data_IF_891014493757
#
_entry.id   IF_891014493757
#
_cell.length_a   1.000
_cell.length_b   1.000
_cell.length_c   1.000
_cell.angle_alpha   90.00
_cell.angle_beta   90.00
_cell.angle_gamma   90.00
#
_symmetry.space_group_name_H-M   'P 1'
#
loop_
_entity.id
_entity.type
_entity.pdbx_description
1 polymer ?
#
# COMPACT_ATOMS: atom_id res chain seq x y z
N UNK A 1 13.77 24.37 -9.12
CA UNK A 1 12.46 24.71 -7.99
C UNK A 1 11.27 24.13 -8.44
N UNK A 2 10.75 24.24 -9.44
CA UNK A 2 9.78 23.79 -10.09
C UNK A 2 9.64 22.14 -10.01
N UNK A 3 10.21 21.78 -11.07
CA UNK A 3 10.24 20.63 -10.89
C UNK A 3 10.26 19.62 -9.81
N UNK A 4 10.63 19.86 -8.54
CA UNK A 4 10.65 19.19 -6.89
C UNK A 4 8.93 18.88 -6.65
N UNK A 5 8.06 20.27 -6.47
CA UNK A 5 6.78 19.85 -6.12
C UNK A 5 6.29 19.23 -7.03
N UNK A 6 6.14 18.81 -8.75
CA UNK A 6 5.44 18.45 -9.03
C UNK A 6 5.85 16.98 -9.02
N UNK A 7 6.29 16.23 -8.48
CA UNK A 7 6.86 15.24 -7.93
C UNK A 7 6.41 14.30 -6.93
N UNK A 8 5.96 15.13 -6.03
CA UNK A 8 5.32 15.07 -4.68
C UNK A 8 3.36 14.57 -4.49
N UNK A 9 2.85 14.66 -5.53
CA UNK A 9 1.58 14.23 -5.52
C UNK A 9 1.56 13.10 -6.86
N UNK A 10 2.59 12.27 -7.16
CA UNK A 10 2.87 10.81 -8.02
C UNK A 10 2.79 10.12 -7.15
N UNK A 11 2.18 9.14 -7.29
CA UNK A 11 2.37 7.57 -6.49
C UNK A 11 1.93 6.38 -7.66
N UNK A 12 3.50 5.60 -7.44
CA UNK A 12 3.25 4.13 -8.50
C UNK A 12 2.46 3.18 -7.37
N UNK A 13 1.75 2.31 -7.95
CA UNK A 13 0.73 1.25 -7.07
C UNK A 13 1.46 -0.14 -8.11
N UNK A 14 2.62 -0.57 -7.81
CA UNK A 14 2.84 -2.09 -8.12
C UNK A 14 1.81 -2.88 -7.42
N UNK A 15 1.48 -3.82 -8.56
CA UNK A 15 0.54 -4.48 -8.39
C UNK A 15 -1.55 -3.86 -8.06
N UNK A 16 -1.39 -2.78 -8.77
CA UNK A 16 -2.38 -2.05 -8.69
C UNK A 16 -3.82 -2.36 -9.18
N UNK A 17 -3.74 -3.64 -9.90
CA UNK A 17 -4.81 -4.45 -10.66
C UNK A 17 -5.53 -5.46 -9.25
N UNK A 18 -4.52 -5.55 -7.97
CA UNK A 18 -5.15 -6.42 -7.21
C UNK A 18 -6.37 -5.52 -6.54
N UNK A 19 -7.05 -6.09 -5.48
CA UNK A 19 -8.03 -5.23 -4.45
C UNK A 19 -7.41 -4.27 -3.28
N UNK A 20 -6.63 -4.54 -3.08
CA UNK A 20 -6.13 -3.17 -1.87
C UNK A 20 -5.43 -2.59 -2.59
N UNK A 21 -4.95 -2.46 -3.62
CA UNK A 21 -4.26 -1.60 -4.52
C UNK A 21 -4.86 -0.80 -4.92
N UNK A 22 -6.49 -1.24 -5.65
CA UNK A 22 -7.94 -0.68 -6.21
C UNK A 22 -7.79 0.04 -5.08
N UNK A 23 -8.34 -0.13 -4.41
CA UNK A 23 -8.60 0.73 -3.16
C UNK A 23 -8.58 2.02 -2.69
N UNK A 24 -6.87 1.78 -2.58
CA UNK A 24 -5.85 2.96 -2.27
C UNK A 24 -6.01 3.67 -3.41
N UNK A 25 -5.84 3.39 -4.94
CA UNK A 25 -5.82 4.27 -5.71
C UNK A 25 -6.91 5.23 -5.94
N UNK A 26 -8.25 4.29 -5.71
CA UNK A 26 -9.33 5.23 -5.91
C UNK A 26 -9.42 5.90 -5.06
N UNK A 27 -9.19 5.74 -3.45
CA UNK A 27 -9.19 7.07 -2.26
C UNK A 27 -8.05 8.07 -2.50
N UNK A 28 -6.99 7.60 -3.27
CA UNK A 28 -6.08 8.60 -3.80
C UNK A 28 -6.24 9.58 -4.47
N UNK A 29 -6.88 8.94 -5.48
CA UNK A 29 -7.36 10.18 -6.74
C UNK A 29 -8.24 10.97 -6.12
N UNK A 30 -9.12 10.27 -5.42
CA UNK A 30 -10.15 11.34 -4.64
C UNK A 30 -10.06 12.35 -4.04
N UNK A 31 -8.36 12.00 -3.11
CA UNK A 31 -7.88 13.33 -2.56
C UNK A 31 -7.20 13.95 -3.16
N UNK A 32 -6.82 13.43 -4.99
CA UNK A 32 -6.45 14.87 -6.05
C UNK A 32 -5.35 14.06 -6.04
N UNK A 33 -4.62 12.63 -5.92
CA UNK A 33 -3.29 12.60 -6.07
C UNK A 33 -3.51 11.95 -7.43
N UNK A 34 -2.25 11.82 -8.90
CA UNK A 34 -1.66 11.27 -9.77
C UNK A 34 -1.35 10.06 -9.24
N UNK A 35 -2.07 9.42 -9.83
CA UNK A 35 -1.73 7.23 -9.53
C UNK A 35 -1.41 6.72 -10.98
N UNK A 36 -0.52 6.08 -10.65
CA UNK A 36 0.14 5.01 -12.17
C UNK A 36 0.46 3.42 -11.42
N UNK A 37 -0.38 2.63 -12.51
CA UNK A 37 -0.75 1.56 -11.80
C UNK A 37 -0.12 0.39 -12.36
N UNK A 38 1.08 -0.29 -11.78
CA UNK A 38 1.80 -0.85 -12.36
C UNK A 38 1.52 -2.03 -11.98
N UNK A 39 1.36 -2.96 -13.33
CA UNK A 39 1.19 -4.72 -13.44
C UNK A 39 2.24 -5.26 -14.46
N UNK A 40 2.09 -6.25 -14.03
CA UNK A 40 3.14 -7.09 -15.01
C UNK A 40 2.98 -7.07 -16.65
N UNK A 41 1.54 -7.52 -16.47
CA UNK A 41 1.00 -6.81 -17.98
C UNK A 41 0.74 -6.07 -18.29
N UNK A 42 1.55 -4.70 -19.10
CA UNK A 42 1.13 -3.17 -19.18
C UNK A 42 -0.09 -3.33 -19.69
N UNK A 43 -0.94 -4.25 -20.94
CA UNK A 43 -2.05 -3.95 -20.70
C UNK A 43 -3.00 -4.13 -20.33
N UNK A 44 -3.14 -5.01 -19.47
CA UNK A 44 -4.11 -5.37 -18.15
C UNK A 44 -3.34 -4.09 -17.10
N UNK A 45 -2.55 -3.03 -16.84
CA UNK A 45 -2.43 -2.17 -16.24
C UNK A 45 -3.02 -0.91 -16.85
N UNK A 46 -3.31 -0.50 -18.17
CA UNK A 46 -3.72 0.51 -18.88
C UNK A 46 -5.15 -0.08 -18.34
N UNK A 47 -6.16 -1.14 -18.58
CA UNK A 47 -7.14 -1.67 -18.89
C UNK A 47 -8.05 -1.35 -17.41
N UNK A 48 -7.17 -1.87 -16.26
CA UNK A 48 -7.48 -1.79 -15.16
C UNK A 48 -7.63 -0.09 -14.48
N UNK A 49 -6.31 1.11 -15.13
CA UNK A 49 -6.54 2.21 -15.11
C UNK A 49 -8.15 3.05 -15.48
N UNK A 50 -8.21 2.74 -16.39
CA UNK A 50 -9.61 3.02 -17.94
C UNK A 50 -10.91 2.20 -16.47
N UNK A 51 -10.98 1.10 -16.22
CA UNK A 51 -12.28 0.94 -15.70
C UNK A 51 -12.29 1.41 -14.25
N UNK A 52 -10.90 2.10 -13.63
CA UNK A 52 -11.21 2.41 -12.25
C UNK A 52 -11.62 4.45 -12.22
N UNK A 53 -10.80 4.37 -13.83
CA UNK A 53 -11.32 5.95 -14.19
C UNK A 53 -13.29 6.55 -13.79
N UNK A 54 -13.43 5.69 -14.69
CA UNK A 54 -15.11 5.15 -15.04
C UNK A 54 -15.71 4.96 -13.44
N UNK A 55 -14.88 4.88 -12.23
CA UNK A 55 -15.88 4.59 -10.81
C UNK A 55 -15.41 6.03 -10.13
N UNK A 56 -14.27 7.01 -10.51
CA UNK A 56 -14.59 7.84 -9.84
C UNK A 56 -15.60 8.85 -9.77
N UNK A 57 -15.71 9.84 -8.69
CA UNK A 57 -16.68 10.37 -8.97
C UNK A 57 -16.22 12.11 -9.79
N UNK A 58 -17.58 12.59 -10.80
CA UNK A 58 -16.93 14.10 -11.26
C UNK A 58 -16.11 14.89 -11.07
N UNK A 59 -16.30 15.42 -9.64
CA UNK A 59 -15.46 16.25 -9.58
C UNK A 59 -13.73 15.97 -8.97
N UNK A 60 -13.64 14.55 -8.89
CA UNK A 60 -12.07 13.92 -8.56
C UNK A 60 -11.03 15.27 -9.40
N UNK A 61 -10.30 15.71 -8.66
CA UNK A 61 -8.85 15.88 -9.09
C UNK A 61 -7.74 15.34 -9.61
N UNK A 62 -7.70 13.98 -8.93
CA UNK A 62 -6.16 13.38 -9.60
C UNK A 62 -6.93 12.70 -10.57
N UNK A 63 -5.81 11.73 -10.74
CA UNK A 63 -5.75 11.16 -12.01
C UNK A 63 -5.40 9.61 -11.92
N UNK A 64 -5.96 8.49 -12.65
CA UNK A 64 -5.52 7.38 -12.03
C UNK A 64 -4.81 6.89 -13.73
N UNK A 65 -3.49 6.67 -14.45
CA UNK A 65 -3.10 5.60 -14.93
C UNK A 65 -2.42 4.54 -15.39
N UNK A 66 -1.72 3.61 -16.25
CA UNK A 66 -1.39 2.54 -15.91
C UNK A 66 -0.60 1.82 -16.82
N UNK A 67 0.36 0.82 -16.42
CA UNK A 67 1.57 0.60 -17.53
C UNK A 67 1.93 -0.91 -16.73
N UNK A 68 3.51 -1.05 -17.18
CA UNK A 68 4.25 -2.19 -16.59
C UNK A 68 4.55 -1.66 -15.33
N UNK A 69 5.23 -2.46 -14.79
CA UNK A 69 5.43 -2.73 -12.80
C UNK A 69 6.87 -1.81 -13.21
N UNK A 70 7.68 -2.09 -13.85
CA UNK A 70 9.01 -1.09 -14.19
C UNK A 70 8.83 0.02 -14.72
N UNK A 71 7.62 0.71 -15.81
CA UNK A 71 7.75 1.93 -15.76
C UNK A 71 6.78 2.80 -14.87
N UNK A 72 6.28 1.93 -13.83
CA UNK A 72 5.83 2.38 -12.42
C UNK A 72 6.36 2.55 -11.65
N UNK A 73 7.22 1.57 -11.21
CA UNK A 73 8.51 2.65 -10.17
C UNK A 73 9.26 3.13 -10.96
N UNK A 74 9.71 3.39 -12.07
CA UNK A 74 10.71 4.10 -12.22
C UNK A 74 9.84 6.13 -12.30
N UNK A 75 8.62 6.23 -12.37
CA UNK A 75 8.06 7.43 -12.81
C UNK A 75 7.54 8.22 -11.38
N UNK A 76 7.63 7.53 -10.39
CA UNK A 76 7.51 8.07 -8.85
C UNK A 76 8.51 7.98 -7.41
N UNK A 77 8.43 9.04 -7.10
CA UNK A 77 9.14 8.79 -5.52
C UNK A 77 8.54 8.08 -4.80
N UNK A 78 6.99 7.81 -4.56
CA UNK A 78 6.50 7.23 -3.48
C UNK A 78 5.94 5.68 -4.46
N UNK A 79 6.20 4.65 -3.84
CA UNK A 79 5.96 3.10 -4.70
C UNK A 79 5.61 2.66 -3.56
N UNK A 80 3.94 2.07 -4.23
CA UNK A 80 3.30 1.54 -2.85
C UNK A 80 3.38 0.08 -3.78
N UNK A 81 4.07 -0.79 -2.72
CA UNK A 81 4.06 -2.49 -3.48
C UNK A 81 2.42 -2.88 -2.44
N UNK A 82 1.51 -3.63 -3.60
CA UNK A 82 0.66 -3.94 -3.58
C UNK A 82 0.08 -5.40 -3.84
N UNK A 83 1.16 -6.45 -3.89
CA UNK A 83 1.02 -7.54 -4.42
C UNK A 83 1.07 -8.89 -3.18
N UNK A 84 0.15 -9.69 -3.57
CA UNK A 84 0.21 -10.84 -2.93
C UNK A 84 1.86 -11.36 -2.15
N UNK A 85 2.18 -11.92 -1.27
CA UNK A 85 2.80 -12.18 -0.51
C UNK A 85 4.12 -13.17 -1.63
N UNK A 86 3.61 -13.71 -2.05
CA UNK A 86 4.27 -14.79 -2.59
C UNK A 86 4.62 -14.18 -4.04
N UNK A 87 4.25 -13.12 -4.73
CA UNK A 87 4.83 -12.08 -5.50
C UNK A 87 5.66 -10.97 -5.01
N UNK A 88 5.70 -10.93 -3.74
CA UNK A 88 6.72 -9.68 -3.27
C UNK A 88 8.13 -9.97 -3.78
N UNK A 89 8.83 -11.07 -3.33
CA UNK A 89 10.31 -10.99 -3.65
C UNK A 89 10.64 -11.06 -5.14
N UNK A 90 9.67 -11.86 -6.14
CA UNK A 90 9.68 -11.52 -7.37
C UNK A 90 9.05 -9.88 -7.95
N UNK A 91 8.32 -9.63 -7.18
CA UNK A 91 8.30 -8.12 -8.13
C UNK A 91 9.03 -7.18 -7.51
N UNK A 92 9.85 -7.29 -6.34
CA UNK A 92 10.71 -6.27 -5.83
C UNK A 92 12.10 -6.49 -6.98
N UNK A 93 11.96 -7.91 -7.21
CA UNK A 93 13.69 -7.83 -8.49
C UNK A 93 13.07 -7.74 -9.94
N UNK A 94 12.40 -7.65 -10.02
CA UNK A 94 11.49 -6.98 -11.69
C UNK A 94 12.02 -5.45 -11.70
N UNK A 95 11.63 -4.69 -10.43
CA UNK A 95 11.72 -3.82 -10.80
C UNK A 95 12.45 -2.58 -10.01
N UNK A 96 13.95 -3.19 -9.60
CA UNK A 96 15.04 -3.32 -8.67
C UNK A 96 15.13 -1.76 -9.05
N UNK A 97 15.74 -2.31 -10.68
CA UNK A 97 16.95 -1.33 -11.32
C UNK A 97 15.56 -0.14 -11.57
N UNK A 98 14.79 -0.30 -11.74
CA UNK A 98 13.31 0.89 -12.11
C UNK A 98 13.66 2.05 -10.59
N UNK A 99 14.00 1.55 -9.30
CA UNK A 99 13.68 2.03 -8.20
C UNK A 99 14.92 2.80 -8.20
N UNK A 100 14.56 4.38 -8.22
CA UNK A 100 15.63 5.39 -8.01
C UNK A 100 16.01 6.06 -6.58
N UNK A 101 17.19 6.17 -6.41
CA UNK A 101 18.05 6.59 -4.80
C UNK A 101 16.83 7.90 -4.86
N UNK A 102 16.41 7.94 -3.40
CA UNK A 102 15.61 8.46 -2.62
C UNK A 102 13.95 8.52 -3.08
N UNK A 103 13.95 6.94 -2.88
CA UNK A 103 12.54 6.70 -3.39
C UNK A 103 12.22 6.19 -2.37
N UNK A 104 10.57 6.11 -1.78
CA UNK A 104 10.04 5.58 -0.84
C UNK A 104 9.25 4.37 -1.35
N UNK A 105 9.35 3.42 -0.48
CA UNK A 105 8.61 2.09 -1.03
C UNK A 105 7.55 2.04 0.04
N UNK A 106 6.29 1.94 -0.15
CA UNK A 106 5.39 1.93 0.76
C UNK A 106 4.77 0.34 1.05
N UNK A 107 4.95 -0.28 1.48
CA UNK A 107 5.02 -1.72 1.33
C UNK A 107 3.53 -2.36 2.35
N UNK A 108 2.24 -2.95 1.66
CA UNK A 108 1.19 -2.64 2.29
C UNK A 108 0.60 -4.13 2.10
N UNK A 109 2.14 -5.48 2.06
CA UNK A 109 2.07 -7.28 1.49
C UNK A 109 1.77 -7.43 3.18
N UNK A 110 1.45 -8.30 3.40
CA UNK A 110 1.16 -9.65 4.41
C UNK A 110 1.43 -10.69 4.04
N UNK A 111 2.45 -11.40 5.07
CA UNK A 111 2.46 -12.83 4.74
C UNK A 111 1.63 -13.81 5.57
N UNK A 112 0.53 -14.36 5.05
CA UNK A 112 -0.65 -15.24 5.24
C UNK A 112 -0.16 -16.31 4.36
N UNK A 113 -0.80 -17.60 4.96
CA UNK A 113 -0.61 -19.02 4.42
C UNK A 113 -1.34 -18.98 3.17
N UNK A 114 -2.38 -18.37 2.61
CA UNK A 114 -2.64 -18.81 0.81
C UNK A 114 -1.53 -18.56 -0.10
N UNK A 115 -0.24 -17.62 0.43
CA UNK A 115 1.18 -17.86 -0.29
C UNK A 115 1.56 -19.23 -0.48
N UNK A 116 0.99 -20.43 0.20
CA UNK A 116 1.35 -21.65 0.10
C UNK A 116 0.23 -22.32 0.11
N UNK A 117 -1.09 -22.15 0.09
CA UNK A 117 -1.74 -22.75 0.12
C UNK A 117 -2.69 -23.27 1.69
N UNK A 118 -2.92 -22.29 2.06
CA UNK A 118 -3.08 -22.46 3.45
C UNK A 118 -4.49 -21.10 3.99
N UNK A 119 -4.63 -21.32 5.23
CA UNK A 119 -5.69 -20.08 5.44
C UNK A 119 -5.32 -18.58 6.03
N UNK A 120 -6.57 -17.69 5.00
CA UNK A 120 -5.95 -16.58 5.12
C UNK A 120 -5.97 -16.12 6.80
N UNK A 121 -6.59 -16.83 7.94
CA UNK A 121 -6.41 -16.40 9.07
C UNK A 121 -5.04 -16.83 9.73
N UNK A 122 -3.74 -17.10 9.25
CA UNK A 122 -2.63 -17.52 9.93
C UNK A 122 -1.93 -16.92 8.78
N UNK A 123 -0.63 -16.36 9.77
CA UNK A 123 0.71 -16.07 9.32
C UNK A 123 1.69 -16.61 8.88
N UNK A 124 2.63 -16.68 8.18
CA UNK A 124 3.43 -17.28 7.46
C UNK A 124 4.93 -16.41 8.93
N UNK A 125 5.66 -17.41 8.90
CA UNK A 125 6.87 -16.79 9.71
C UNK A 125 7.74 -16.34 8.38
N UNK A 126 8.06 -15.20 8.25
CA UNK A 126 9.41 -14.54 7.58
C UNK A 126 10.57 -14.94 7.80
N UNK A 127 11.73 -15.14 7.22
CA UNK A 127 13.32 -15.26 7.92
C UNK A 127 13.47 -13.48 8.30
N UNK A 128 13.30 -12.74 7.29
CA UNK A 128 13.67 -11.28 7.90
C UNK A 128 12.56 -10.45 8.80
N UNK A 129 11.57 -11.53 9.51
CA UNK A 129 11.00 -10.97 10.40
C UNK A 129 9.79 -10.33 9.73
N UNK A 130 9.40 -9.89 9.00
CA UNK A 130 8.32 -9.60 8.33
C UNK A 130 8.27 -8.97 6.73
N UNK A 131 7.26 -9.06 6.28
CA UNK A 131 7.10 -8.64 4.64
C UNK A 131 7.88 -7.50 4.59
N UNK A 132 7.41 -6.33 5.54
CA UNK A 132 8.95 -4.95 5.22
C UNK A 132 9.85 -5.40 5.20
N UNK A 133 10.26 -5.97 6.29
CA UNK A 133 11.86 -6.16 6.53
C UNK A 133 12.36 -7.11 5.53
N UNK A 134 11.43 -8.09 4.89
CA UNK A 134 12.05 -8.75 3.49
C UNK A 134 11.91 -7.50 2.57
N UNK A 135 11.26 -6.41 2.58
CA UNK A 135 11.12 -6.11 1.17
C UNK A 135 12.81 -4.59 1.61
N UNK A 136 12.92 -4.50 2.42
CA UNK A 136 14.20 -3.81 2.65
C UNK A 136 15.45 -4.57 2.89
N UNK A 137 15.47 -5.52 2.72
CA UNK A 137 16.41 -6.38 2.07
C UNK A 137 17.03 -6.82 0.44
N UNK A 138 15.68 -6.53 0.18
CA UNK A 138 15.58 -7.01 -1.78
C UNK A 138 15.66 -5.47 -2.52
N UNK A 139 15.19 -4.14 -1.63
CA UNK A 139 15.33 -3.03 -2.02
C UNK A 139 16.96 -2.63 -3.10
N UNK A 140 17.20 -2.03 -4.04
CA UNK A 140 18.39 -1.69 -3.73
C UNK A 140 18.98 0.06 -2.72
N UNK A 141 20.11 -0.04 -2.80
CA UNK A 141 20.90 1.15 -1.81
C UNK A 141 19.91 2.83 -2.14
N UNK A 142 19.66 3.04 -1.01
CA UNK A 142 18.95 4.53 -1.29
C UNK A 142 17.58 4.35 -1.50
N UNK A 143 17.18 3.85 -1.33
CA UNK A 143 15.56 3.26 -1.24
C UNK A 143 15.56 3.04 0.34
N UNK A 144 14.63 3.86 1.02
CA UNK A 144 13.67 3.73 2.24
C UNK A 144 12.55 2.85 1.95
N UNK A 145 11.82 1.78 3.21
CA UNK A 145 11.04 1.28 3.31
C UNK A 145 9.97 1.35 4.17
N UNK A 146 9.09 1.53 4.37
CA UNK A 146 7.88 1.98 5.47
C UNK A 146 6.67 0.77 5.24
N UNK A 147 6.13 0.61 6.23
CA UNK A 147 4.56 -0.16 5.59
C UNK A 147 3.59 0.28 6.52
N UNK A 148 2.33 0.40 5.84
CA UNK A 148 1.21 0.77 6.21
C UNK A 148 0.14 -0.03 5.99
N UNK A 149 -0.94 0.30 6.48
CA UNK A 149 -2.15 -0.52 5.67
C UNK A 149 -2.63 -1.98 5.50
N UNK A 150 -1.95 -2.53 6.51
CA UNK A 150 -2.15 -4.09 6.45
C UNK A 150 -3.44 -3.95 7.21
N UNK A 151 -3.95 -3.17 7.56
CA UNK A 151 -4.88 -3.49 8.69
C UNK A 151 -5.97 -2.83 8.50
N UNK A 152 -6.37 -2.70 7.17
CA UNK A 152 -7.52 -2.07 6.56
C UNK A 152 -8.21 -2.71 5.17
N UNK A 153 -9.30 -3.29 5.31
CA UNK A 153 -10.01 -4.13 4.53
C UNK A 153 -9.96 -3.27 2.95
N UNK A 154 -9.40 -4.30 2.00
CA UNK A 154 -9.83 -3.87 0.52
C UNK A 154 -11.19 -3.12 -0.22
N UNK A 155 -12.26 -4.18 0.42
CA UNK A 155 -13.72 -3.60 0.33
C UNK A 155 -14.34 -2.35 0.92
N UNK A 156 -13.39 -1.90 1.91
CA UNK A 156 -13.56 -0.87 2.61
C UNK A 156 -13.41 0.12 1.79
N UNK A 157 -11.85 0.06 1.52
CA UNK A 157 -11.14 0.96 0.69
C UNK A 157 -12.08 1.17 -0.54
N UNK A 158 -12.61 0.23 -1.29
CA UNK A 158 -13.13 0.32 -2.48
C UNK A 158 -14.23 1.40 -2.43
N UNK A 159 -15.19 1.26 -1.17
CA UNK A 159 -16.68 1.79 -1.01
C UNK A 159 -15.85 3.17 -0.82
N UNK A 160 -16.07 3.60 -1.61
CA UNK A 160 -15.83 5.58 -1.80
C UNK A 160 -17.08 6.27 -0.92
N UNK A 161 -18.23 5.69 -1.05
CA UNK A 161 -19.66 6.37 -0.36
C UNK A 161 -18.95 6.61 1.38
N UNK A 162 -18.40 5.59 2.11
CA UNK A 162 -18.41 5.82 3.28
C UNK A 162 -16.78 6.12 3.65
N UNK A 163 -16.27 6.58 5.07
CA UNK A 163 -15.44 6.84 5.46
C UNK A 163 -14.70 5.52 6.08
N UNK A 164 -13.76 5.09 5.99
CA UNK A 164 -12.80 4.40 6.48
C UNK A 164 -12.34 4.23 7.78
N UNK A 165 -13.33 4.10 9.07
CA UNK A 165 -13.17 3.87 10.52
C UNK A 165 -11.83 3.12 10.88
N UNK A 166 -10.60 3.92 10.61
CA UNK A 166 -9.69 2.90 11.36
C UNK A 166 -8.28 3.55 11.41
N UNK A 167 -7.63 2.95 12.68
CA UNK A 167 -5.78 3.38 12.43
C UNK A 167 -5.36 2.98 11.92
N UNK A 168 -4.35 3.86 11.10
CA UNK A 168 -3.32 3.18 10.45
C UNK A 168 -2.10 3.32 11.04
N UNK A 169 -1.19 2.50 11.77
CA UNK A 169 -0.07 2.51 12.15
C UNK A 169 1.37 2.28 10.72
N UNK A 170 1.99 3.42 11.00
CA UNK A 170 3.18 3.50 9.82
C UNK A 170 4.37 3.22 10.77
N UNK A 171 4.86 2.06 10.25
CA UNK A 171 6.30 1.55 10.57
C UNK A 171 7.29 1.93 9.63
N UNK A 172 8.76 2.19 10.05
CA UNK A 172 10.09 2.33 8.92
C UNK A 172 10.60 3.14 9.92
N UNK A 173 12.26 2.85 9.43
CA UNK A 173 13.29 3.70 10.64
C UNK A 173 13.33 4.56 10.81
N UNK A 174 13.21 5.70 10.09
CA UNK A 174 13.20 7.35 9.95
C UNK A 174 11.89 7.49 10.67
N UNK A 175 12.12 8.40 11.50
CA UNK A 175 10.79 9.15 11.80
C UNK A 175 10.12 10.28 10.53
N UNK A 176 11.45 10.96 9.76
CA UNK A 176 10.77 11.31 8.18
C UNK A 176 10.27 10.65 7.23
N UNK A 177 10.29 9.85 7.24
CA UNK A 177 9.98 8.64 6.10
C UNK A 177 8.46 8.04 6.79
N UNK A 178 8.24 8.34 7.82
CA UNK A 178 7.05 7.67 8.59
C UNK A 178 6.11 8.90 8.27
N UNK A 179 6.55 9.70 8.77
CA UNK A 179 5.68 11.15 8.74
C UNK A 179 5.32 11.44 6.98
N UNK A 180 5.97 11.55 5.93
CA UNK A 180 5.76 10.94 4.94
C UNK A 180 4.81 10.58 4.45
N UNK A 181 4.48 9.24 5.33
CA UNK A 181 2.87 8.36 4.60
C UNK A 181 1.54 9.55 5.45
N UNK A 182 2.31 10.49 5.71
CA UNK A 182 0.93 10.90 7.13
C UNK A 182 -0.19 11.48 6.23
N UNK A 183 -0.03 12.23 5.28
CA UNK A 183 -0.86 13.14 4.58
C UNK A 183 -1.67 12.04 3.45
N UNK A 184 -1.02 10.93 2.98
CA UNK A 184 -1.76 9.63 2.44
C UNK A 184 -2.92 8.95 3.29
N UNK A 185 -2.21 8.53 4.45
CA UNK A 185 -3.29 7.91 5.41
C UNK A 185 -4.61 9.08 5.77
N UNK A 186 -4.42 10.26 6.05
CA UNK A 186 -4.86 11.18 6.46
C UNK A 186 -5.89 12.07 5.55
N UNK A 187 -5.42 11.70 4.14
CA UNK A 187 -6.67 11.84 2.98
C UNK A 187 -7.56 10.65 2.35
N UNK A 188 -7.65 10.01 3.46
CA UNK A 188 -8.46 8.88 3.34
C UNK A 188 -9.48 9.25 4.10
N UNK A 189 -10.55 9.29 4.32
CA UNK A 189 -11.66 9.86 5.33
C UNK A 189 -11.67 8.69 6.50
N UNK A 190 -11.99 9.16 7.41
CA UNK A 190 -11.90 8.47 8.65
C UNK A 190 -10.75 7.32 9.08
N UNK A 191 -9.53 7.46 8.45
CA UNK A 191 -8.37 7.03 8.42
C UNK A 191 -7.82 8.11 9.57
N UNK A 192 -6.99 7.25 10.87
CA UNK A 192 -5.74 8.20 11.33
C UNK A 192 -4.37 7.78 11.58
N UNK A 193 -3.59 8.44 11.33
CA UNK A 193 -2.25 8.03 11.26
C UNK A 193 -1.75 7.83 12.45
N UNK A 194 -1.30 6.82 12.99
CA UNK A 194 0.03 6.54 13.93
C UNK A 194 1.36 6.06 13.74
N UNK A 195 2.44 6.66 14.10
CA UNK A 195 3.64 6.19 14.19
C UNK A 195 4.25 4.71 15.11
N UNK A 196 3.76 4.20 13.91
CA UNK A 196 4.23 2.79 14.75
C UNK A 196 5.83 2.38 15.32
N UNK A 197 6.98 3.18 14.95
CA UNK A 197 8.00 2.91 15.25
C UNK A 197 8.80 2.42 14.29
N UNK A 198 9.76 1.52 14.64
CA UNK A 198 10.66 1.23 13.45
C UNK A 198 9.98 0.30 12.78
N UNK A 199 10.57 -0.06 11.52
CA UNK A 199 10.38 -1.54 10.42
C UNK A 199 10.38 -2.69 11.34
N UNK A 200 10.91 -3.44 12.13
CA UNK A 200 10.75 -4.17 12.65
C UNK A 200 9.35 -4.32 13.69
N UNK A 201 8.58 -3.55 13.74
CA UNK A 201 7.53 -3.36 14.74
C UNK A 201 6.60 -4.16 13.16
N UNK A 202 6.75 -4.04 12.16
CA UNK A 202 5.72 -4.71 10.78
C UNK A 202 5.30 -6.11 11.28
N UNK A 203 6.16 -6.85 11.87
CA UNK A 203 5.91 -8.17 12.11
C UNK A 203 4.56 -8.35 13.15
N UNK A 204 4.44 -7.50 13.71
CA UNK A 204 3.09 -7.42 14.72
C UNK A 204 1.73 -6.86 13.95
N UNK A 205 2.62 -5.33 12.99
CA UNK A 205 1.19 -5.08 12.53
C UNK A 205 0.50 -5.87 11.25
N UNK A 206 1.59 -6.64 11.02
CA UNK A 206 1.29 -7.42 9.48
C UNK A 206 0.24 -8.14 10.40
N UNK A 207 0.18 -9.17 11.56
CA UNK A 207 0.11 -10.40 11.81
C UNK A 207 -1.62 -10.16 12.13
N UNK A 208 -1.63 -8.74 12.52
CA UNK A 208 -3.68 -8.27 12.41
C UNK A 208 -3.93 -8.50 11.33
N UNK A 209 -4.27 -8.93 10.55
CA UNK A 209 -4.49 -8.74 9.58
C UNK A 209 -5.55 -10.35 9.56
N UNK A 210 -4.11 -11.00 9.78
CA UNK A 210 -5.15 -12.52 10.12
C UNK A 210 -5.88 -12.74 10.97
N UNK A 211 -5.76 -12.09 12.25
CA UNK A 211 -7.03 -11.55 13.02
C UNK A 211 -8.22 -11.01 12.62
N UNK A 212 -7.98 -10.22 12.27
CA UNK A 212 -9.26 -8.94 11.25
C UNK A 212 -9.85 -9.68 10.41
N UNK A 213 -8.94 -10.89 9.72
CA UNK A 213 -10.06 -11.53 8.39
C UNK A 213 -11.10 -12.65 9.29
N UNK A 214 -9.88 -12.85 10.58
CA UNK A 214 -11.03 -14.63 11.41
C UNK A 214 -12.36 -13.63 12.20
N UNK A 215 -12.18 -12.41 12.81
CA UNK A 215 -13.02 -11.16 13.08
C UNK A 215 -14.34 -10.80 11.52
N UNK A 216 -13.51 -10.85 11.47
CA UNK A 216 -15.06 -10.33 9.98
C UNK A 216 -15.53 -12.02 9.64
N UNK A 217 -15.10 -13.16 9.14
CA UNK A 217 -15.44 -14.50 8.98
C UNK A 217 -16.32 -14.50 10.01
N UNK A 218 -16.21 -14.31 11.12
CA UNK A 218 -17.21 -14.61 12.63
C UNK A 218 -18.41 -13.89 12.87
N UNK A 219 -18.26 -12.47 12.66
CA UNK A 219 -19.08 -11.24 13.02
C UNK A 219 -19.41 -11.10 11.26
N UNK A 220 -19.02 -11.38 10.57
CA UNK A 220 -19.93 -11.09 8.68
C UNK A 220 -19.61 -9.63 8.30
N UNK A 221 -18.68 -8.80 9.13
CA UNK A 221 -18.62 -7.49 9.02
C UNK A 221 -16.89 -7.38 8.68
N UNK A 222 -16.81 -6.03 8.48
CA UNK A 222 -15.29 -5.60 7.73
C UNK A 222 -14.67 -4.59 8.98
N UNK A 223 -13.96 -5.36 10.02
CA UNK A 223 -13.52 -4.78 11.13
C UNK A 223 -11.89 -4.08 10.70
N UNK A 224 -12.29 -2.47 11.62
CA UNK A 224 -10.11 -1.90 11.92
C UNK A 224 -10.32 -1.72 12.86
N UNK A 225 -9.04 -1.23 13.25
CA UNK A 225 -8.58 -0.92 14.57
C UNK A 225 -8.52 0.11 14.88
N UNK A 226 -8.97 0.95 15.96
CA UNK A 226 -8.62 1.91 17.22
C UNK A 226 -7.71 1.46 17.95
N UNK A 227 -7.23 2.50 18.29
CA UNK A 227 -6.00 2.95 19.49
C UNK A 227 -6.52 3.53 20.67
N UNK A 228 -7.27 3.52 22.08
CA UNK A 228 -7.49 4.38 22.26
C UNK A 228 -6.49 5.12 23.53
N UNK A 229 -6.71 6.48 24.03
CA UNK A 229 -5.59 6.95 24.96
C UNK A 229 -4.24 7.68 23.95
N UNK A 230 -4.75 7.52 22.67
CA UNK A 230 -3.67 8.16 21.64
C UNK A 230 -4.82 9.42 20.90
N UNK A 231 -4.38 10.76 21.08
CA UNK A 231 -5.31 12.22 20.64
C UNK A 231 -4.59 12.11 19.09
#
# INVERSE_FOLDING_TARGET
>A
METEQTNRHQIAIIGGTGDQGKGLALRWAVAGYEIFLGSRDPERGRASADSMRSLLPAATKGTIDGGGNAEAAARARLVVLAVPFAAQAPTLREIRDSLQPGTLLLDVTVPLEPAVGGRPTRVLGVWAGSAAEQSAELVPEGVAVVSAFQNVSAKVLADLAHSVECDILVCGDTKTHREQIRPLVESIPGCRYLDGGVLANSRIVEAWTALLIGLNIRYKTHTGIRITGIE
#
